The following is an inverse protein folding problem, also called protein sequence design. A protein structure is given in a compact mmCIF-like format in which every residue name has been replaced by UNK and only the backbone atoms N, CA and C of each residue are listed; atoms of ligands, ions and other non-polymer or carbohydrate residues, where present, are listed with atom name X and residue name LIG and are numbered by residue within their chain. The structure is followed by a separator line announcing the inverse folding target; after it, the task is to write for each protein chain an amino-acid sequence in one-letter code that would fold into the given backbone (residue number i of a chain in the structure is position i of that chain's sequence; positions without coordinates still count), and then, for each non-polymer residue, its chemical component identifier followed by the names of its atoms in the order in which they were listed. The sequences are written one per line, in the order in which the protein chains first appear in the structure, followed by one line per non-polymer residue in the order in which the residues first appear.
data_IF_850250050942
#
_entry.id   IF_850250050942
#
_cell.length_a   1.000
_cell.length_b   1.000
_cell.length_c   1.000
_cell.angle_alpha   90.00
_cell.angle_beta   90.00
_cell.angle_gamma   90.00
#
_symmetry.space_group_name_H-M   'P 1'
#
loop_
_entity.id
_entity.type
_entity.pdbx_description
1 polymer ?
#
# COMPACT_ATOMS: atom_id res chain seq x y z
N UNK A 1 -2.67 13.98 -8.44
CA UNK A 1 -2.04 12.32 -7.14
C UNK A 1 -3.32 12.17 -5.97
N UNK A 2 -2.61 11.36 -5.53
CA UNK A 2 -3.72 10.68 -4.24
C UNK A 2 -3.63 12.15 -2.88
N UNK A 3 -2.90 12.55 -3.45
CA UNK A 3 -2.89 13.75 -2.05
C UNK A 3 -3.76 15.05 -2.51
N UNK A 4 -3.42 15.44 -3.57
CA UNK A 4 -4.47 16.26 -4.46
C UNK A 4 -5.88 16.32 -4.77
N UNK A 5 -6.48 15.04 -5.04
CA UNK A 5 -7.66 14.31 -4.87
C UNK A 5 -8.55 14.88 -3.70
N UNK A 6 -7.76 14.88 -2.38
CA UNK A 6 -7.99 15.06 -0.83
C UNK A 6 -9.54 13.88 -0.62
N UNK A 7 -9.13 12.56 -1.51
CA UNK A 7 -10.07 11.73 -1.18
C UNK A 7 -10.20 11.28 -0.08
N UNK A 8 -8.92 10.88 0.48
CA UNK A 8 -8.85 10.29 2.03
C UNK A 8 -9.65 11.16 3.19
N UNK A 9 -8.89 12.57 2.72
CA UNK A 9 -9.56 13.82 3.90
C UNK A 9 -10.77 13.54 4.08
N UNK A 10 -11.76 13.83 2.55
CA UNK A 10 -13.07 14.01 2.51
C UNK A 10 -13.76 12.61 3.02
N UNK A 11 -13.43 11.72 2.70
CA UNK A 11 -14.09 10.24 3.33
C UNK A 11 -14.15 10.46 5.24
N UNK A 12 -12.52 10.63 5.54
CA UNK A 12 -13.16 10.38 6.95
C UNK A 12 -13.77 11.55 7.71
N UNK A 13 -13.74 12.68 7.00
CA UNK A 13 -14.32 13.94 7.44
C UNK A 13 -16.06 13.66 7.34
N UNK A 14 -16.36 12.85 6.37
CA UNK A 14 -17.67 12.22 6.52
C UNK A 14 -18.09 11.20 7.35
N UNK A 15 -16.83 10.48 7.59
CA UNK A 15 -17.58 9.49 9.00
C UNK A 15 -17.49 10.46 10.47
N UNK A 16 -16.37 11.43 10.25
CA UNK A 16 -16.06 12.23 11.85
C UNK A 16 -15.56 13.42 11.06
N UNK A 17 -16.12 14.52 11.24
CA UNK A 17 -15.49 15.45 11.15
C UNK A 17 -14.69 16.49 11.93
N UNK A 18 -14.61 15.80 13.49
CA UNK A 18 -13.83 15.92 14.43
C UNK A 18 -12.48 15.62 14.24
N UNK A 19 -11.89 14.62 13.16
CA UNK A 19 -11.08 13.83 13.17
C UNK A 19 -10.01 14.90 12.00
N UNK A 20 -8.88 15.64 12.72
CA UNK A 20 -7.59 16.18 12.02
C UNK A 20 -7.21 15.59 10.81
N UNK A 21 -7.15 15.65 9.52
CA UNK A 21 -6.56 14.83 8.71
C UNK A 21 -5.16 15.31 8.38
N UNK A 22 -3.98 15.42 8.42
CA UNK A 22 -2.95 15.49 7.07
C UNK A 22 -2.19 14.89 6.21
N UNK A 23 -1.90 15.47 5.29
CA UNK A 23 -1.65 14.21 4.37
C UNK A 23 -0.13 14.90 3.72
N UNK A 24 0.53 14.06 3.48
CA UNK A 24 1.79 14.52 2.77
C UNK A 24 2.61 13.44 1.37
N UNK A 25 2.58 14.13 0.50
CA UNK A 25 3.33 13.26 -0.91
C UNK A 25 3.96 13.01 -0.23
N UNK A 26 4.38 11.82 -0.93
CA UNK A 26 5.79 11.09 -0.60
C UNK A 26 6.25 10.40 -2.07
N UNK A 27 6.90 11.36 -2.82
CA UNK A 27 6.92 10.97 -5.03
C UNK A 27 8.05 9.92 -4.48
N UNK A 28 9.18 10.06 -3.63
CA UNK A 28 10.14 9.48 -4.41
C UNK A 28 10.15 7.95 -3.26
N UNK A 29 9.32 7.30 -2.80
CA UNK A 29 8.88 5.98 -1.73
C UNK A 29 8.51 5.06 -2.62
N UNK A 30 7.74 5.61 -3.91
CA UNK A 30 7.85 4.91 -5.20
C UNK A 30 8.70 4.16 -5.93
N UNK A 31 9.71 4.80 -6.61
CA UNK A 31 10.72 4.81 -6.97
C UNK A 31 12.12 3.60 -6.10
N UNK A 32 11.86 4.08 -4.85
CA UNK A 32 12.51 3.24 -3.64
C UNK A 32 12.16 1.75 -3.61
N UNK A 33 10.28 1.75 -3.79
CA UNK A 33 9.97 0.42 -3.81
C UNK A 33 10.43 -0.32 -5.23
N UNK A 34 10.32 0.33 -6.02
CA UNK A 34 10.32 -0.20 -7.29
C UNK A 34 11.39 -1.22 -7.29
N UNK A 35 12.79 -0.28 -7.11
CA UNK A 35 14.33 -0.37 -6.91
C UNK A 35 14.62 -1.57 -5.83
N UNK A 36 13.63 -1.75 -5.27
CA UNK A 36 14.51 -2.87 -3.93
C UNK A 36 15.17 -2.00 -3.08
N UNK A 37 15.14 -0.86 -2.86
CA UNK A 37 16.20 0.20 -1.53
C UNK A 37 15.16 -0.41 -0.63
N UNK A 38 14.77 -0.95 0.13
CA UNK A 38 14.09 -0.85 1.26
C UNK A 38 14.35 -0.60 2.37
N UNK A 39 15.42 -1.35 2.79
CA UNK A 39 16.46 -0.64 3.64
C UNK A 39 17.67 -0.65 3.69
N UNK A 40 17.89 0.52 2.64
CA UNK A 40 18.68 1.80 1.95
C UNK A 40 19.03 3.15 2.51
N UNK A 41 19.92 3.45 2.92
CA UNK A 41 20.27 4.48 4.03
C UNK A 41 19.20 5.63 3.13
N UNK A 42 19.56 5.80 1.84
CA UNK A 42 18.98 7.12 0.99
C UNK A 42 17.64 6.84 1.61
N UNK A 43 16.72 5.64 1.50
CA UNK A 43 15.30 5.43 2.16
C UNK A 43 14.77 5.92 3.36
N UNK A 44 15.68 5.68 4.07
CA UNK A 44 15.72 5.71 5.68
C UNK A 44 15.94 7.48 5.68
N UNK A 45 16.94 8.17 4.66
CA UNK A 45 16.80 9.68 4.79
C UNK A 45 15.87 10.57 4.23
N UNK A 46 14.78 10.29 3.30
CA UNK A 46 14.21 10.68 2.41
C UNK A 46 12.95 10.32 3.37
N UNK A 47 12.92 9.21 3.88
CA UNK A 47 11.63 9.40 5.06
C UNK A 47 11.66 10.14 5.83
N UNK A 48 12.22 10.56 6.29
CA UNK A 48 12.93 11.32 8.06
C UNK A 48 12.41 12.59 7.31
N UNK A 49 13.07 12.89 6.29
CA UNK A 49 12.70 14.47 5.45
C UNK A 49 10.93 14.34 4.74
N UNK A 50 10.11 13.49 4.79
CA UNK A 50 8.94 13.45 4.29
C UNK A 50 8.18 13.11 5.96
N UNK A 51 8.49 12.61 6.51
CA UNK A 51 7.77 12.18 7.69
C UNK A 51 7.82 12.69 8.80
N UNK A 52 8.59 13.99 8.76
CA UNK A 52 9.55 15.01 10.21
C UNK A 52 7.62 15.78 10.44
N UNK A 53 7.42 16.86 9.16
CA UNK A 53 6.01 17.48 9.37
C UNK A 53 5.34 16.77 10.27
N UNK A 54 4.84 15.52 9.39
CA UNK A 54 3.91 14.64 10.39
C UNK A 54 3.81 14.19 11.95
N UNK A 55 5.41 14.49 12.03
CA UNK A 55 5.74 14.04 13.25
C UNK A 55 5.36 15.02 14.39
N UNK A 56 5.51 16.45 13.47
CA UNK A 56 5.25 17.50 14.85
C UNK A 56 3.75 17.61 14.78
N UNK A 57 3.54 16.80 13.94
CA UNK A 57 1.71 17.25 14.50
C UNK A 57 1.51 16.11 15.19
N UNK A 58 2.03 15.12 15.64
CA UNK A 58 1.92 14.29 16.77
C UNK A 58 0.71 13.05 16.32
N UNK A 59 0.59 12.92 15.39
CA UNK A 59 -0.45 11.58 14.71
C UNK A 59 -0.19 10.81 15.45
N UNK A 60 -1.34 10.10 16.01
CA UNK A 60 -1.66 8.33 16.21
C UNK A 60 -1.78 7.56 14.87
N UNK A 61 -1.85 7.93 14.33
CA UNK A 61 -2.57 6.81 13.09
C UNK A 61 -1.60 7.25 12.05
N UNK A 62 -0.82 6.47 10.90
CA UNK A 62 -0.76 6.99 9.32
C UNK A 62 -1.02 6.02 8.46
N UNK A 63 -1.93 6.30 7.00
CA UNK A 63 -2.84 5.48 6.05
C UNK A 63 -1.13 5.32 5.22
N UNK A 64 -1.11 4.38 4.47
CA UNK A 64 -0.01 3.75 4.08
C UNK A 64 -0.65 3.87 2.80
N UNK A 65 -1.06 5.11 2.07
CA UNK A 65 -2.03 5.50 1.11
C UNK A 65 -1.44 5.30 -0.34
N UNK A 66 -0.62 4.77 -0.46
CA UNK A 66 -0.03 3.96 -1.95
C UNK A 66 0.24 2.56 -1.99
N UNK A 67 -0.08 1.66 -2.83
CA UNK A 67 -0.01 0.27 -3.15
C UNK A 67 1.60 -0.24 -2.68
N UNK A 68 2.30 0.67 -2.81
CA UNK A 68 4.14 0.52 -3.07
C UNK A 68 4.29 0.76 -1.40
N UNK A 69 3.52 1.55 -0.44
CA UNK A 69 3.97 1.88 0.71
C UNK A 69 4.07 0.46 1.70
N UNK A 70 3.56 -0.43 1.65
CA UNK A 70 3.87 -1.55 2.51
C UNK A 70 4.90 -2.29 2.30
N UNK A 71 5.52 -2.05 1.52
CA UNK A 71 6.69 -2.87 1.48
C UNK A 71 8.13 -1.80 2.24
N UNK A 72 7.92 -0.64 2.31
CA UNK A 72 8.70 -0.07 3.10
C UNK A 72 8.17 0.45 4.68
N UNK A 73 6.99 -0.38 4.89
CA UNK A 73 7.10 -0.71 6.57
C UNK A 73 7.65 -0.40 7.34
N UNK A 74 8.79 -1.34 7.80
CA UNK A 74 9.88 -0.78 8.78
C UNK A 74 9.93 0.31 8.96
N UNK A 75 10.99 0.75 7.50
CA UNK A 75 11.28 2.08 7.54
C UNK A 75 10.63 3.51 7.71
N UNK A 76 9.30 3.12 7.73
CA UNK A 76 7.96 4.13 8.04
C UNK A 76 7.88 4.16 9.64
N UNK A 77 8.08 2.95 10.30
CA UNK A 77 7.25 2.73 11.30
C UNK A 77 8.97 3.24 12.20
N UNK A 78 10.30 2.89 12.16
CA UNK A 78 11.26 2.93 12.29
C UNK A 78 11.86 4.58 12.64
N UNK A 79 10.99 5.52 11.81
CA UNK A 79 11.15 7.00 11.42
C UNK A 79 9.83 7.95 12.09
N UNK A 80 8.49 7.28 11.83
CA UNK A 80 7.65 7.84 12.60
C UNK A 80 7.07 8.01 14.08
N UNK A 81 7.79 6.42 14.40
CA UNK A 81 7.83 5.65 15.85
C UNK A 81 7.09 4.53 16.05
N UNK A 82 7.46 4.00 16.77
CA UNK A 82 6.23 2.48 17.18
C UNK A 82 4.84 3.01 17.96
N UNK A 83 4.80 4.43 18.39
CA UNK A 83 3.11 5.15 19.04
C UNK A 83 2.48 5.05 17.98
N UNK A 84 2.71 5.18 16.63
CA UNK A 84 2.28 5.34 15.41
C UNK A 84 1.63 4.25 14.92
N UNK A 85 0.33 3.84 14.79
CA UNK A 85 -0.87 3.17 14.28
C UNK A 85 0.01 2.74 12.70
N UNK A 86 0.43 2.02 11.58
CA UNK A 86 0.26 1.64 10.43
C UNK A 86 -0.97 1.22 9.87
N UNK A 87 -1.27 1.96 9.03
CA UNK A 87 -2.85 1.15 8.03
C UNK A 87 -2.38 0.96 7.04
N UNK A 88 -2.53 -0.37 6.80
CA UNK A 88 -2.36 -0.53 5.18
C UNK A 88 -3.57 -0.85 4.44
N UNK A 89 -3.83 -0.15 3.26
CA UNK A 89 -4.85 0.29 2.62
C UNK A 89 -5.50 -0.95 2.35
N UNK A 90 -4.10 -2.42 1.47
CA UNK A 90 -4.83 -3.57 0.70
C UNK A 90 -4.97 -4.31 1.86
N UNK A 91 -4.74 -4.57 3.20
CA UNK A 91 -4.96 -5.35 4.46
C UNK A 91 -6.60 -4.87 4.36
N UNK A 92 -6.86 -3.55 4.88
CA UNK A 92 -7.98 -3.07 4.74
C UNK A 92 -9.06 -3.61 3.47
N UNK A 93 -8.65 -3.45 2.35
CA UNK A 93 -9.70 -3.74 1.32
C UNK A 93 -9.59 -5.50 1.26
N UNK A 94 -8.84 -6.30 1.24
CA UNK A 94 -8.81 -7.47 1.64
C UNK A 94 -9.74 -8.16 2.44
N UNK A 95 -10.38 -7.39 3.82
CA UNK A 95 -10.99 -7.63 4.68
C UNK A 95 -12.47 -7.08 4.10
N UNK A 96 -12.33 -6.19 4.09
CA UNK A 96 -14.14 -5.79 3.12
C UNK A 96 -14.43 -6.33 2.12
N UNK A 97 -13.14 -6.92 0.82
CA UNK A 97 -13.75 -8.39 -0.04
C UNK A 97 -13.98 -9.35 1.02
N UNK A 98 -13.88 -9.69 1.88
CA UNK A 98 -14.24 -10.70 2.74
C UNK A 98 -15.38 -10.84 2.78
N UNK A 99 -15.80 -9.61 3.89
CA UNK A 99 -17.34 -9.50 4.50
C UNK A 99 -17.95 -9.31 3.30
N UNK A 100 -18.37 -8.81 2.03
CA UNK A 100 -19.08 -8.29 1.25
C UNK A 100 -19.03 -9.84 0.59
N UNK A 101 -18.29 -10.69 0.14
CA UNK A 101 -18.52 -12.19 -0.55
C UNK A 101 -19.04 -13.08 0.70
N UNK A 102 -18.76 -12.88 2.11
CA UNK A 102 -19.98 -13.65 2.92
C UNK A 102 -21.29 -12.72 3.04
N UNK A 103 -21.61 -11.90 3.01
CA UNK A 103 -22.79 -10.89 3.39
C UNK A 103 -23.58 -11.71 2.11
N UNK A 104 -23.47 -11.55 0.82
CA UNK A 104 -23.68 -11.82 -0.48
C UNK A 104 -23.70 -12.85 -0.78
N UNK A 105 -23.51 -14.12 0.00
CA UNK A 105 -23.27 -15.76 0.10
C UNK A 105 -22.46 -15.63 -0.91
N UNK A 106 -21.29 -15.20 -2.24
CA UNK A 106 -21.03 -15.50 -3.08
C UNK A 106 -19.26 -16.20 -2.78
N UNK A 107 -19.22 -16.49 -1.75
CA UNK A 107 -18.07 -17.28 -1.16
C UNK A 107 -18.18 -18.55 -1.91
N UNK A 108 -16.23 -18.66 -2.34
CA UNK A 108 -16.05 -20.27 -3.06
C UNK A 108 -16.04 -21.16 -1.88
N UNK A 109 -17.01 -22.27 -1.91
CA UNK A 109 -16.76 -23.31 -0.60
C UNK A 109 -16.00 -24.05 -0.68
N UNK A 110 -14.92 -23.71 -2.08
CA UNK A 110 -14.21 -25.03 -2.67
C UNK A 110 -12.79 -25.03 -1.53
N UNK A 111 -12.33 -26.03 -1.37
CA UNK A 111 -11.24 -26.47 -0.64
C UNK A 111 -10.19 -26.58 -1.52
N UNK A 112 -10.25 -26.80 -2.74
CA UNK A 112 -9.03 -26.87 -3.79
C UNK A 112 -7.99 -25.49 -3.70
N UNK A 113 -6.98 -25.97 -4.54
CA UNK A 113 -5.93 -24.83 -4.27
C UNK A 113 -6.26 -23.72 -5.19
N UNK A 114 -6.23 -22.65 -5.07
CA UNK A 114 -6.84 -21.76 -6.00
C UNK A 114 -5.94 -21.76 -7.34
N UNK A 115 -6.43 -21.74 -8.33
CA UNK A 115 -5.74 -21.36 -9.66
C UNK A 115 -5.75 -19.78 -9.45
N UNK A 116 -4.28 -19.23 -9.13
CA UNK A 116 -3.91 -17.38 -9.53
C UNK A 116 -3.54 -17.47 -10.98
N UNK A 117 -3.65 -16.43 -11.86
CA UNK A 117 -3.22 -15.69 -12.95
C UNK A 117 -3.15 -14.55 -12.85
N UNK A 118 -1.72 -13.92 -13.52
CA UNK A 118 -1.47 -12.56 -13.60
C UNK A 118 -1.17 -12.18 -14.76
N UNK A 119 -1.75 -10.85 -15.03
CA UNK A 119 -2.27 -10.54 -15.88
C UNK A 119 -1.37 -8.76 -16.39
N UNK A 120 -0.39 -8.61 -17.31
CA UNK A 120 0.39 -7.10 -17.33
C UNK A 120 -0.19 -6.42 -18.41
N UNK A 121 -0.54 -5.24 -18.72
CA UNK A 121 -0.24 -4.58 -20.05
C UNK A 121 1.25 -4.39 -21.10
N UNK A 122 1.78 -4.71 -20.12
CA UNK A 122 3.72 -4.33 -20.50
C UNK A 122 5.11 -5.43 -20.12
N UNK A 123 5.65 -5.08 -19.95
CA UNK A 123 7.04 -6.00 -19.84
C UNK A 123 6.89 -6.77 -18.71
N UNK A 124 6.48 -8.09 -18.35
CA UNK A 124 6.49 -8.98 -17.81
C UNK A 124 7.54 -9.05 -16.49
N UNK A 125 8.89 -8.89 -17.37
CA UNK A 125 10.09 -9.37 -16.43
C UNK A 125 10.05 -8.27 -15.27
N UNK A 126 9.88 -6.88 -15.26
CA UNK A 126 10.08 -5.89 -14.31
C UNK A 126 9.01 -6.36 -13.38
N UNK A 127 8.01 -6.50 -13.84
CA UNK A 127 6.65 -6.80 -13.12
C UNK A 127 6.93 -8.13 -12.41
N UNK A 128 7.82 -8.95 -12.61
CA UNK A 128 7.76 -10.69 -11.76
C UNK A 128 8.79 -10.41 -10.89
N UNK A 129 10.05 -9.26 -10.80
CA UNK A 129 10.73 -9.08 -10.15
C UNK A 129 10.52 -8.33 -8.41
N UNK A 130 9.52 -7.49 -9.14
CA UNK A 130 8.43 -6.66 -7.95
C UNK A 130 7.57 -7.07 -7.58
N UNK A 131 7.01 -7.93 -8.27
CA UNK A 131 5.45 -8.59 -7.66
C UNK A 131 5.56 -9.56 -7.03
N UNK A 132 6.83 -10.06 -7.20
CA UNK A 132 7.80 -11.38 -6.36
C UNK A 132 7.95 -11.30 -4.81
N UNK A 133 8.64 -9.97 -4.85
CA UNK A 133 8.73 -8.93 -3.95
C UNK A 133 7.41 -8.46 -2.98
N UNK A 134 6.64 -7.87 -3.60
CA UNK A 134 5.67 -7.41 -2.50
C UNK A 134 4.91 -8.72 -2.16
N UNK A 135 4.47 -9.98 -3.48
CA UNK A 135 3.73 -11.17 -2.81
C UNK A 135 4.42 -12.31 -1.71
N UNK A 136 5.92 -11.96 -1.54
CA UNK A 136 6.45 -12.74 -0.15
C UNK A 136 6.62 -13.99 -0.89
N UNK A 137 6.33 -14.29 -2.62
CA UNK A 137 5.98 -15.74 -2.98
C UNK A 137 6.26 -15.42 -4.61
N UNK A 138 6.51 -16.78 -5.15
CA UNK A 138 6.94 -16.92 -6.82
C UNK A 138 5.05 -16.81 -7.37
N UNK A 139 5.38 -15.98 -8.48
CA UNK A 139 3.83 -15.44 -9.32
C UNK A 139 3.87 -16.56 -10.49
N UNK A 140 4.64 -17.42 -10.30
CA UNK A 140 4.60 -18.34 -11.48
C UNK A 140 4.21 -17.76 -12.57
N UNK A 141 3.46 -17.72 -13.86
CA UNK A 141 3.21 -17.14 -15.32
C UNK A 141 2.61 -16.32 -15.38
N UNK A 142 3.36 -15.11 -15.49
CA UNK A 142 2.57 -13.85 -15.64
C UNK A 142 2.48 -13.94 -17.38
N UNK A 143 0.99 -13.45 -17.73
CA UNK A 143 0.85 -12.97 -19.05
C UNK A 143 0.65 -11.86 -19.55
N UNK A 144 1.39 -11.26 -20.75
CA UNK A 144 1.59 -10.00 -21.19
C UNK A 144 -0.23 -9.96 -22.00
N UNK A 145 -1.19 -8.76 -22.01
CA UNK A 145 -2.15 -8.47 -22.42
C UNK A 145 -2.07 -7.62 -23.17
N UNK A 146 -2.93 -6.97 -24.22
CA UNK A 146 -3.42 -5.79 -24.95
C UNK A 146 -4.39 -5.31 -24.56
N UNK A 147 -4.38 -4.44 -24.43
CA UNK A 147 -5.94 -3.33 -23.43
C UNK A 147 -6.04 -2.34 -24.79
N UNK A 148 -6.76 -2.43 -25.98
CA UNK A 148 -7.23 -1.68 -27.06
C UNK A 148 -7.99 -0.82 -26.20
#
# INVERSE_FOLDING_TARGET
TTVLSNAYTNAIRQIDPAIEVFSKPCPLFVPFAEEGLINHQATELIAKEYLFPLKLQKIDTLILGCTHYPILRDVIQKVIGENVQLIDSGECAATTVEQILHSEGLRNPSKLKANVQFFVSDLPHKFLEIGELFLGQKMGVVKKVHIE
#
